data_IF_859836606828
#
_entry.id   IF_859836606828
#
_cell.length_a   1.000
_cell.length_b   1.000
_cell.length_c   1.000
_cell.angle_alpha   90.00
_cell.angle_beta   90.00
_cell.angle_gamma   90.00
#
_symmetry.space_group_name_H-M   'P 1'
#
loop_
_entity.id
_entity.type
_entity.pdbx_description
1 polymer ?
#
# COMPACT_ATOMS: atom_id res chain seq x y z
N UNK A 1 6.93 1.44 0.85
CA UNK A 1 5.84 1.27 1.79
C UNK A 1 5.55 0.00 2.45
N UNK A 2 5.22 0.02 3.37
CA UNK A 2 4.31 -0.43 4.29
C UNK A 2 3.03 -0.76 4.18
N UNK A 3 2.94 -2.42 4.16
CA UNK A 3 1.77 -3.18 3.80
C UNK A 3 1.17 -3.24 5.89
N UNK A 4 -0.35 -2.87 6.36
CA UNK A 4 -0.62 -3.08 6.91
C UNK A 4 -1.49 -3.96 7.39
N UNK A 5 -2.52 -4.00 6.41
CA UNK A 5 -3.78 -4.49 6.54
C UNK A 5 -4.06 -5.07 5.07
N UNK A 6 -4.61 -6.22 4.92
CA UNK A 6 -5.66 -6.66 3.71
C UNK A 6 -7.03 -6.81 4.34
N UNK A 7 -8.07 -6.21 3.63
CA UNK A 7 -9.37 -5.93 3.94
C UNK A 7 -10.23 -6.59 3.01
N UNK A 8 -11.65 -7.51 3.49
CA UNK A 8 -12.53 -7.58 2.74
C UNK A 8 -13.38 -6.35 2.51
N UNK A 9 -13.83 -5.77 1.54
CA UNK A 9 -15.47 -4.91 1.37
C UNK A 9 -16.15 -4.83 0.12
N UNK A 10 -17.25 -4.62 0.34
CA UNK A 10 -18.46 -4.71 -0.57
C UNK A 10 -17.84 -4.47 -2.49
N UNK A 11 -16.84 -3.69 -2.66
CA UNK A 11 -16.02 -3.81 -3.60
C UNK A 11 -14.81 -4.14 -3.85
N UNK A 12 -14.65 -5.24 -3.11
CA UNK A 12 -13.52 -6.55 -3.28
C UNK A 12 -12.83 -6.11 -2.20
N UNK A 13 -11.04 -6.93 -2.59
CA UNK A 13 -9.90 -6.59 -1.57
C UNK A 13 -9.28 -5.78 -1.69
N UNK A 14 -8.91 -5.09 -0.68
CA UNK A 14 -8.07 -3.60 -0.37
C UNK A 14 -7.36 -3.96 0.29
N UNK A 15 -5.97 -3.65 -0.02
CA UNK A 15 -4.64 -3.45 0.73
C UNK A 15 -4.47 -2.04 1.37
N UNK A 16 -4.17 -1.99 2.73
CA UNK A 16 -3.99 -0.22 3.37
C UNK A 16 -2.64 -0.76 3.54
N UNK A 17 -1.85 0.55 3.93
CA UNK A 17 -1.00 0.89 4.71
C UNK A 17 -0.44 2.25 5.03
N UNK A 18 1.68 2.29 4.71
CA UNK A 18 1.88 3.98 4.86
C UNK A 18 3.51 3.64 4.26
N UNK A 19 3.59 4.95 3.83
CA UNK A 19 4.52 5.42 3.22
C UNK A 19 5.47 5.77 4.31
N UNK A 20 6.99 5.89 4.19
CA UNK A 20 7.93 5.59 5.21
C UNK A 20 7.96 7.54 5.56
N UNK A 21 7.47 8.20 4.80
CA UNK A 21 7.45 9.60 5.46
C UNK A 21 6.11 9.89 6.41
N UNK A 22 5.10 8.72 6.18
CA UNK A 22 3.86 8.63 6.72
C UNK A 22 4.04 8.72 8.42
N UNK A 23 3.65 9.16 9.62
CA UNK A 23 3.35 8.88 10.73
C UNK A 23 2.33 8.39 11.12
N UNK A 24 2.19 6.29 11.83
CA UNK A 24 0.87 6.01 12.01
C UNK A 24 -0.28 6.99 12.75
N UNK A 25 -1.50 6.75 12.37
CA UNK A 25 -2.91 7.64 12.52
C UNK A 25 -3.04 8.65 12.24
N UNK A 26 -1.82 9.56 12.39
CA UNK A 26 -1.52 11.20 12.42
C UNK A 26 -1.35 11.08 10.93
N UNK A 27 -1.20 11.16 9.59
CA UNK A 27 -0.90 11.05 8.65
C UNK A 27 -2.25 10.24 7.78
N UNK A 28 -2.18 10.68 6.97
CA UNK A 28 -3.41 9.53 5.92
C UNK A 28 -2.50 8.17 5.60
N UNK A 29 -3.21 7.18 5.08
CA UNK A 29 -3.10 6.14 4.43
C UNK A 29 -2.72 5.97 3.23
N UNK A 30 -1.77 4.83 2.79
CA UNK A 30 -1.75 4.35 1.60
C UNK A 30 -2.54 3.36 0.67
N UNK A 31 -3.56 3.63 -0.18
CA UNK A 31 -4.57 2.53 -0.38
C UNK A 31 -3.70 1.66 -1.89
N UNK A 32 -3.56 0.88 -1.78
CA UNK A 32 -3.08 0.03 -3.14
C UNK A 32 -4.12 -0.40 -4.15
N UNK A 33 -4.16 -0.12 -5.07
CA UNK A 33 -4.71 -0.10 -6.73
C UNK A 33 -5.11 -1.98 -6.84
N UNK A 34 -4.37 -2.66 -6.13
CA UNK A 34 -4.74 -3.63 -6.09
C UNK A 34 -3.76 -5.01 -4.74
N UNK A 35 -4.26 -5.55 -4.15
CA UNK A 35 -3.96 -6.34 -3.42
C UNK A 35 -3.20 -7.91 -3.55
N UNK A 36 -3.23 -7.83 -5.06
CA UNK A 36 -2.16 -9.56 -5.19
C UNK A 36 -0.88 -9.41 -4.80
N UNK A 37 -0.84 -10.64 -3.85
CA UNK A 37 0.94 -10.66 -3.44
C UNK A 37 1.14 -9.63 -2.12
N UNK A 38 0.23 -9.32 -1.82
CA UNK A 38 0.07 -7.97 -0.76
C UNK A 38 0.02 -9.07 0.86
N UNK A 39 0.70 -9.47 1.79
CA UNK A 39 0.54 -9.11 3.04
C UNK A 39 0.80 -8.33 4.05
N UNK A 40 0.03 -8.78 5.43
CA UNK A 40 0.77 -7.45 6.39
C UNK A 40 1.86 -7.72 6.56
N UNK A 41 2.76 -6.63 7.08
CA UNK A 41 4.19 -6.86 6.77
C UNK A 41 5.61 -6.45 6.36
N UNK A 42 4.34 -6.57 4.66
CA UNK A 42 5.35 -6.47 3.75
C UNK A 42 5.78 -5.38 3.63
N UNK A 43 7.18 -5.51 3.10
CA UNK A 43 7.07 -3.62 2.42
C UNK A 43 7.70 -4.09 0.92
N UNK A 44 7.11 -2.96 0.16
CA UNK A 44 6.95 -3.10 -1.29
C UNK A 44 7.23 -1.44 -1.60
N UNK A 45 8.14 -1.93 -3.26
CA UNK A 45 8.23 -0.73 -4.15
C UNK A 45 6.87 -0.31 -4.30
N UNK A 46 6.54 0.84 -4.42
CA UNK A 46 5.62 1.73 -4.87
C UNK A 46 5.08 3.10 -5.54
N UNK A 47 4.69 2.96 -6.29
CA UNK A 47 4.54 4.83 -6.62
C UNK A 47 2.78 5.43 -6.44
N UNK A 48 3.09 6.63 -5.62
CA UNK A 48 1.72 7.07 -5.06
C UNK A 48 1.21 8.00 -6.92
N UNK A 49 0.12 7.25 -7.35
CA UNK A 49 -0.85 8.02 -8.50
C UNK A 49 -1.52 8.99 -8.55
N UNK A 50 -1.93 9.18 -7.65
CA UNK A 50 -3.21 9.51 -6.65
C UNK A 50 -3.29 10.11 -5.31
N UNK A 51 -4.56 10.64 -5.09
CA UNK A 51 -5.15 10.71 -3.93
C UNK A 51 -6.61 11.10 -3.09
N UNK A 52 -7.05 10.08 -2.50
CA UNK A 52 -8.32 10.30 -2.00
C UNK A 52 -8.04 10.94 -0.51
N UNK A 53 -8.28 12.37 -1.06
CA UNK A 53 -8.20 13.68 0.74
C UNK A 53 -6.84 13.41 0.81
N UNK A 54 -7.33 12.79 2.35
CA UNK A 54 -5.04 12.84 2.36
C UNK A 54 -4.71 11.53 2.46
N UNK A 55 -5.41 10.65 1.96
CA UNK A 55 -5.09 9.33 1.18
C UNK A 55 -4.05 9.10 0.18
N UNK A 56 -2.91 8.27 0.20
CA UNK A 56 -2.36 8.31 -1.37
C UNK A 56 -2.70 6.87 -1.77
N UNK A 57 -3.88 6.92 -3.18
CA UNK A 57 -3.42 6.17 -4.38
C UNK A 57 -2.23 5.27 -4.60
N UNK A 58 -1.97 4.14 -4.67
CA UNK A 58 -0.64 3.69 -4.63
C UNK A 58 -0.60 2.07 -5.72
N UNK A 59 0.02 2.50 -6.22
CA UNK A 59 0.74 1.20 -7.58
C UNK A 59 1.60 0.48 -6.96
N UNK A 60 1.62 -0.70 -6.67
CA UNK A 60 2.95 -1.33 -6.22
C UNK A 60 3.62 -2.27 -7.96
N UNK A 61 5.08 -2.19 -7.50
CA UNK A 61 5.38 -3.32 -8.33
C UNK A 61 6.02 -4.37 -7.78
N UNK A 62 5.91 -5.11 -7.99
CA UNK A 62 7.15 -6.78 -7.61
C UNK A 62 8.31 -6.07 -7.88
N UNK A 63 9.37 -5.80 -6.93
CA UNK A 63 10.78 -5.73 -6.80
C UNK A 63 11.30 -6.87 -7.87
N UNK A 64 11.74 -7.37 -8.48
CA UNK A 64 12.63 -8.23 -9.77
C UNK A 64 13.21 -8.85 -8.61
N UNK A 65 13.48 -9.67 -8.00
CA UNK A 65 14.49 -10.18 -7.25
C UNK A 65 15.25 -9.18 -7.49
N UNK A 66 16.12 -8.55 -6.75
CA UNK A 66 17.55 -8.10 -7.66
C UNK A 66 18.64 -9.54 -7.32
N UNK A 67 18.86 -10.07 -7.88
CA UNK A 67 19.50 -11.19 -7.93
C UNK A 67 20.82 -11.11 -7.07
N UNK A 68 20.87 -11.40 -5.87
CA UNK A 68 21.73 -11.53 -4.64
C UNK A 68 21.98 -12.63 -3.84
#
# INVERSE_FOLDING_TARGET
>A
MLVESVESDEDGEVAVGRAAHQAPETDGQVVFTTREGLVPGRMVEAKAVGTEGVDLVAEHHELAEAAR
#
